data_IF_059647296769
#
_entry.id   IF_059647296769
#
_cell.length_a   1.000
_cell.length_b   1.000
_cell.length_c   1.000
_cell.angle_alpha   90.00
_cell.angle_beta   90.00
_cell.angle_gamma   90.00
#
_symmetry.space_group_name_H-M   'P 1'
#
loop_
_entity.id
_entity.type
_entity.pdbx_description
1 polymer ?
#
# COMPACT_ATOMS: atom_id res chain seq x y z
N UNK A 1 -30.20 10.68 -2.80
CA UNK A 1 -28.79 9.87 -3.58
C UNK A 1 -27.24 9.73 -3.04
N UNK A 2 -27.66 8.41 -2.12
CA UNK A 2 -25.89 8.48 -1.16
C UNK A 2 -25.07 7.98 -2.07
N UNK A 3 -24.06 8.68 -1.72
CA UNK A 3 -22.81 8.33 -2.97
C UNK A 3 -22.32 7.65 -1.91
N UNK A 4 -22.32 6.33 -2.31
CA UNK A 4 -21.52 4.65 -1.50
C UNK A 4 -19.63 5.12 -1.91
N UNK A 5 -19.51 6.23 -1.50
CA UNK A 5 -18.06 6.45 -1.63
C UNK A 5 -17.36 4.73 -1.25
N UNK A 6 -16.93 3.69 -2.05
CA UNK A 6 -15.63 2.60 -1.92
C UNK A 6 -15.21 2.97 -0.74
N UNK A 7 -15.47 3.08 0.34
CA UNK A 7 -14.14 3.36 1.34
C UNK A 7 -14.22 2.97 2.53
N UNK A 8 -13.22 2.52 3.52
CA UNK A 8 -13.19 1.95 4.68
C UNK A 8 -13.76 2.66 5.50
N UNK A 9 -14.72 2.06 6.62
CA UNK A 9 -15.47 2.98 7.57
C UNK A 9 -14.57 2.60 8.83
N UNK A 10 -14.44 4.08 9.64
CA UNK A 10 -13.61 4.76 10.86
C UNK A 10 -14.19 3.60 11.84
N UNK A 11 -13.52 2.51 12.55
CA UNK A 11 -13.96 1.15 13.53
C UNK A 11 -14.60 2.02 14.72
N UNK A 12 -13.73 2.94 15.11
CA UNK A 12 -13.91 3.88 16.43
C UNK A 12 -15.04 4.76 16.57
N UNK A 13 -15.83 5.31 15.17
CA UNK A 13 -16.69 6.15 15.10
C UNK A 13 -17.78 6.24 14.17
N UNK A 14 -18.98 5.84 14.35
CA UNK A 14 -20.27 5.49 13.27
C UNK A 14 -19.97 7.12 12.28
N UNK A 15 -20.76 6.30 11.10
CA UNK A 15 -20.89 7.58 10.22
C UNK A 15 -19.45 7.93 9.29
N UNK A 16 -18.12 7.60 10.22
CA UNK A 16 -17.14 8.36 9.81
C UNK A 16 -16.51 7.39 8.60
N UNK A 17 -15.49 7.97 7.50
CA UNK A 17 -14.81 7.28 6.87
C UNK A 17 -13.27 7.80 6.72
N UNK A 18 -12.61 6.66 6.50
CA UNK A 18 -10.98 6.99 6.50
C UNK A 18 -10.83 7.57 4.53
N UNK A 19 -9.89 8.26 4.96
CA UNK A 19 -9.92 9.24 3.20
C UNK A 19 -8.93 8.21 2.92
N UNK A 20 -8.78 8.78 1.22
CA UNK A 20 -7.99 7.89 0.57
C UNK A 20 -6.11 7.98 0.91
N UNK A 21 -5.89 8.55 1.02
CA UNK A 21 -4.64 9.24 1.26
C UNK A 21 -4.21 8.39 2.57
N UNK A 22 -4.81 8.33 3.70
CA UNK A 22 -4.88 7.63 5.78
C UNK A 22 -4.81 6.36 4.90
N UNK A 23 -5.60 5.46 4.03
CA UNK A 23 -5.56 4.14 3.60
C UNK A 23 -4.53 3.47 2.90
N UNK A 24 -3.75 4.69 2.27
CA UNK A 24 -2.92 4.10 0.94
C UNK A 24 -1.20 3.78 1.84
N UNK A 25 -0.95 3.88 2.86
CA UNK A 25 0.41 3.76 3.88
C UNK A 25 0.87 2.30 3.77
N UNK A 26 0.23 1.48 4.52
CA UNK A 26 0.83 0.31 4.83
C UNK A 26 0.20 -0.85 4.19
N UNK A 27 -0.51 -0.70 2.81
CA UNK A 27 -0.41 -1.48 1.82
C UNK A 27 0.76 -2.52 1.59
N UNK A 28 1.68 -1.68 1.16
CA UNK A 28 2.44 -3.12 0.62
C UNK A 28 2.86 -4.28 1.99
N UNK A 29 2.76 -3.92 3.10
CA UNK A 29 2.89 -5.20 3.65
C UNK A 29 1.87 -6.37 3.78
N UNK A 30 0.45 -5.45 3.17
CA UNK A 30 -0.64 -6.25 2.73
C UNK A 30 -0.66 -6.90 1.55
N UNK A 31 0.38 -6.54 0.32
CA UNK A 31 0.58 -7.30 -0.85
C UNK A 31 1.45 -8.59 -0.20
N UNK A 32 2.05 -8.94 0.84
CA UNK A 32 2.88 -10.00 1.19
C UNK A 32 2.06 -11.00 1.85
N UNK A 33 0.36 -10.54 2.24
CA UNK A 33 -0.97 -11.01 2.77
C UNK A 33 -1.41 -11.76 1.50
N UNK A 34 -1.82 -10.43 0.69
CA UNK A 34 -2.86 -10.70 -0.32
C UNK A 34 -2.81 -12.19 -1.29
N UNK A 35 -1.47 -12.67 -1.60
CA UNK A 35 -1.48 -14.07 -2.10
C UNK A 35 -1.78 -15.32 -1.00
N UNK A 36 -2.20 -14.99 -0.40
CA UNK A 36 -3.20 -16.23 1.04
C UNK A 36 -4.46 -16.33 0.78
N UNK A 37 -4.93 -14.45 1.21
CA UNK A 37 -6.42 -14.21 0.44
C UNK A 37 -6.64 -15.08 -0.26
N UNK A 38 -6.17 -14.55 -1.42
CA UNK A 38 -6.98 -14.88 -2.48
C UNK A 38 -6.74 -16.51 -3.07
N UNK A 39 -5.80 -17.18 -2.41
CA UNK A 39 -5.57 -18.59 -2.78
C UNK A 39 -6.98 -19.33 -1.39
N UNK A 40 -7.18 -18.79 -0.30
CA UNK A 40 -8.02 -19.20 0.72
C UNK A 40 -7.72 -20.07 1.97
N UNK A 41 -6.22 -19.31 1.93
CA UNK A 41 -5.10 -20.41 2.81
C UNK A 41 -5.35 -19.50 4.44
N UNK A 42 -6.09 -17.89 4.41
CA UNK A 42 -7.01 -17.54 5.44
C UNK A 42 -8.26 -16.59 5.37
N UNK A 43 -8.73 -17.08 6.28
CA UNK A 43 -10.33 -16.03 6.31
C UNK A 43 -10.44 -14.40 6.87
N UNK A 44 -11.26 -13.41 6.49
CA UNK A 44 -11.18 -12.19 6.80
C UNK A 44 -11.19 -12.31 8.49
N UNK A 45 -11.84 -12.85 8.93
CA UNK A 45 -12.68 -12.69 10.34
C UNK A 45 -11.28 -13.49 11.10
N UNK A 46 -9.75 -14.51 10.52
CA UNK A 46 -8.98 -14.61 11.06
C UNK A 46 -7.50 -13.21 11.44
N UNK A 47 -8.19 -12.27 10.27
CA UNK A 47 -6.90 -10.94 10.32
C UNK A 47 -7.52 -10.02 11.05
N UNK A 48 -7.80 -10.55 12.47
CA UNK A 48 -7.71 -9.44 13.34
C UNK A 48 -6.92 -8.73 13.85
N UNK A 49 -6.70 -8.23 15.12
CA UNK A 49 -5.74 -7.62 15.97
C UNK A 49 -4.12 -8.32 16.24
N UNK A 50 -4.98 -9.45 16.77
CA UNK A 50 -3.53 -10.45 17.30
C UNK A 50 -2.98 -11.23 16.10
N UNK A 51 -3.59 -11.24 14.90
CA UNK A 51 -2.81 -11.97 13.55
C UNK A 51 -2.37 -10.84 13.30
N UNK A 52 -2.23 -9.68 12.94
CA UNK A 52 -1.66 -8.19 12.28
C UNK A 52 -0.76 -8.25 13.22
N UNK A 53 -0.76 -8.46 14.97
CA UNK A 53 0.29 -8.51 16.30
C UNK A 53 1.71 -9.20 15.58
N UNK A 54 1.12 -10.51 15.81
CA UNK A 54 2.06 -11.40 15.52
C UNK A 54 2.95 -11.29 13.97
N UNK A 55 1.71 -10.88 13.11
CA UNK A 55 2.43 -11.63 11.75
C UNK A 55 3.88 -10.06 11.25
N UNK A 56 3.30 -8.79 11.64
CA UNK A 56 3.68 -7.80 11.99
C UNK A 56 5.02 -7.09 13.15
N UNK A 57 4.63 -7.45 13.82
CA UNK A 57 5.39 -6.99 14.94
C UNK A 57 5.97 -8.59 15.83
N UNK A 58 5.84 -9.26 15.47
CA UNK A 58 6.37 -10.62 16.57
C UNK A 58 5.78 -10.86 18.31
N UNK A 59 4.53 -9.97 18.41
CA UNK A 59 3.51 -10.07 19.94
C UNK A 59 2.94 -11.21 19.41
N UNK A 60 2.77 -12.00 20.64
CA UNK A 60 2.12 -13.33 20.60
C UNK A 60 2.50 -14.45 19.81
N UNK A 61 1.49 -15.25 20.05
CA UNK A 61 1.78 -16.80 19.09
C UNK A 61 1.00 -17.13 17.87
N UNK A 62 1.47 -17.74 16.95
CA UNK A 62 1.05 -18.31 16.09
C UNK A 62 0.14 -19.36 16.54
N UNK A 63 -1.27 -19.25 15.77
CA UNK A 63 -2.61 -20.09 15.91
C UNK A 63 -2.59 -21.36 14.91
N UNK A 64 -1.56 -20.97 13.92
CA UNK A 64 -1.44 -22.25 13.13
C UNK A 64 -0.39 -21.79 11.97
N UNK A 65 -0.17 -22.91 11.19
CA UNK A 65 1.24 -23.22 10.29
C UNK A 65 0.98 -21.44 9.21
N UNK A 66 -0.26 -21.08 8.71
CA UNK A 66 -0.29 -20.48 8.10
C UNK A 66 0.20 -19.08 8.22
N UNK A 67 -0.11 -18.51 9.66
CA UNK A 67 0.31 -17.82 10.07
C UNK A 67 2.08 -17.65 10.89
N UNK A 68 2.33 -18.77 10.72
CA UNK A 68 3.87 -18.77 10.94
C UNK A 68 4.51 -18.70 9.53
N UNK A 69 4.22 -19.08 8.68
CA UNK A 69 4.26 -19.01 6.85
C UNK A 69 4.04 -17.58 6.03
N UNK A 70 3.36 -16.81 6.78
CA UNK A 70 2.94 -15.66 6.32
C UNK A 70 3.80 -14.62 7.17
N UNK A 71 4.32 -14.66 8.39
CA UNK A 71 5.10 -13.96 9.11
C UNK A 71 6.82 -14.20 8.84
N UNK A 72 7.21 -15.51 8.57
CA UNK A 72 8.44 -15.62 7.99
C UNK A 72 8.37 -15.28 6.21
N UNK A 73 7.46 -14.97 5.80
CA UNK A 73 7.41 -14.41 4.00
C UNK A 73 7.25 -12.96 4.39
N UNK A 74 6.50 -11.88 5.77
CA UNK A 74 7.19 -10.82 5.73
C UNK A 74 8.22 -10.28 6.26
N UNK A 75 9.04 -11.26 6.73
CA UNK A 75 10.13 -11.16 7.30
C UNK A 75 11.27 -11.43 5.93
N UNK A 76 10.80 -11.91 5.04
CA UNK A 76 11.52 -11.85 4.00
C UNK A 76 11.74 -10.85 3.29
N UNK A 77 10.56 -10.82 2.70
CA UNK A 77 10.04 -9.51 1.87
C UNK A 77 9.94 -7.65 2.58
N UNK A 78 9.94 -8.04 3.68
CA UNK A 78 10.17 -6.35 4.33
C UNK A 78 11.62 -6.19 4.68
N UNK A 79 11.90 -4.78 4.83
CA UNK A 79 11.41 -3.47 4.46
C UNK A 79 10.71 -3.80 3.09
N UNK A 80 10.12 -2.54 2.81
CA UNK A 80 10.35 -2.04 1.41
C UNK A 80 11.39 -1.29 0.70
N UNK A 81 12.19 -1.77 0.14
CA UNK A 81 13.57 -1.75 -0.40
C UNK A 81 13.57 0.05 -1.13
N UNK A 82 12.39 0.23 -2.35
CA UNK A 82 11.97 1.78 -3.10
C UNK A 82 10.79 1.57 -2.97
N UNK A 83 9.77 2.78 -3.05
CA UNK A 83 8.93 3.15 -3.15
C UNK A 83 9.38 4.56 -4.65
N UNK A 84 8.21 4.07 -5.55
CA UNK A 84 8.31 4.77 -6.77
C UNK A 84 7.06 5.56 -6.76
N UNK A 85 7.04 6.49 -7.34
CA UNK A 85 6.33 8.16 -7.28
C UNK A 85 6.43 9.15 -8.14
N UNK A 86 5.45 9.53 -8.48
CA UNK A 86 5.61 11.08 -8.76
C UNK A 86 5.78 12.12 -7.90
N UNK A 87 6.01 13.22 -8.49
CA UNK A 87 6.23 14.83 -7.80
C UNK A 87 5.26 14.86 -6.74
N UNK A 88 4.32 14.64 -7.04
CA UNK A 88 2.73 14.76 -6.79
C UNK A 88 2.55 14.07 -5.33
N UNK A 89 3.41 12.66 -5.31
CA UNK A 89 3.31 12.56 -3.71
C UNK A 89 4.25 12.77 -2.84
N UNK A 90 5.55 13.59 -3.38
CA UNK A 90 6.58 13.99 -2.66
C UNK A 90 5.93 14.62 -1.04
N UNK A 91 4.97 15.56 -1.29
CA UNK A 91 4.10 16.41 0.20
C UNK A 91 3.20 15.93 0.77
N UNK A 92 2.62 15.09 0.21
CA UNK A 92 1.38 14.33 0.61
C UNK A 92 1.39 12.86 1.08
N UNK A 93 1.37 11.90 -0.06
CA UNK A 93 1.77 10.68 0.27
C UNK A 93 2.61 10.06 0.94
N UNK A 94 3.76 10.13 0.37
CA UNK A 94 5.24 10.37 0.91
C UNK A 94 5.39 10.49 2.72
N UNK A 95 5.42 11.79 3.18
CA UNK A 95 5.62 12.20 4.45
C UNK A 95 4.32 11.02 5.12
N UNK A 96 3.34 10.93 5.05
CA UNK A 96 2.24 9.87 6.07
C UNK A 96 2.84 8.49 6.20
N UNK A 97 3.63 8.15 4.40
CA UNK A 97 3.82 6.79 4.27
C UNK A 97 4.74 6.61 5.76
N UNK A 98 5.74 7.37 5.77
CA UNK A 98 7.08 7.21 6.40
C UNK A 98 6.43 6.95 7.76
N UNK A 99 5.75 8.23 8.26
CA UNK A 99 5.07 8.74 9.79
C UNK A 99 4.47 7.23 9.82
N UNK A 100 3.83 6.65 9.12
CA UNK A 100 2.99 5.03 9.24
C UNK A 100 3.81 4.32 10.22
N UNK A 101 4.99 4.25 8.80
CA UNK A 101 5.74 3.20 9.41
C UNK A 101 6.41 3.69 10.67
N UNK A 102 6.70 4.36 10.73
CA UNK A 102 7.59 4.52 12.16
C UNK A 102 6.78 4.42 12.91
N UNK A 103 5.31 4.54 12.88
CA UNK A 103 4.56 4.52 14.27
C UNK A 103 4.07 2.82 14.83
N UNK A 104 4.05 2.01 13.45
CA UNK A 104 3.29 0.74 13.68
C UNK A 104 5.00 -0.01 13.87
N UNK A 105 5.54 0.15 12.61
CA UNK A 105 6.59 -1.10 12.14
C UNK A 105 8.31 -0.48 13.12
N UNK A 106 8.52 -1.75 13.80
CA UNK A 106 10.01 -2.02 14.01
C UNK A 106 11.10 -1.11 13.15
N UNK A 107 12.28 -0.52 13.82
CA UNK A 107 13.22 -0.10 12.79
C UNK A 107 13.50 -0.93 11.85
N UNK A 108 13.76 -2.20 11.69
CA UNK A 108 14.55 -3.23 10.73
C UNK A 108 13.36 -2.94 9.32
N UNK A 109 11.57 -2.68 9.87
CA UNK A 109 10.96 -2.92 8.66
C UNK A 109 10.53 -1.05 8.27
N UNK A 110 11.36 -0.49 8.41
CA UNK A 110 11.17 0.74 7.87
C UNK A 110 11.55 0.82 6.18
N UNK A 111 10.76 1.78 5.12
CA UNK A 111 10.98 1.69 4.14
C UNK A 111 12.60 2.17 4.28
N UNK A 112 13.56 1.78 2.35
CA UNK A 112 14.91 2.08 2.39
C UNK A 112 14.66 3.14 1.51
N UNK A 113 14.11 3.02 0.99
CA UNK A 113 14.14 4.11 -0.21
C UNK A 113 12.85 5.07 -0.81
N UNK A 114 12.88 5.94 -1.11
CA UNK A 114 11.52 6.57 -1.69
C UNK A 114 12.60 7.50 -2.66
N UNK A 115 12.04 6.66 -4.22
CA UNK A 115 12.23 7.20 -5.71
C UNK A 115 11.34 8.34 -6.29
N UNK A 116 11.12 9.55 -6.51
CA UNK A 116 10.84 10.71 -7.19
C UNK A 116 11.03 10.78 -8.59
N UNK A 117 9.82 10.48 -9.29
CA UNK A 117 9.82 10.75 -10.60
C UNK A 117 9.41 12.35 -11.20
N UNK A 118 9.65 13.03 -11.82
CA UNK A 118 9.06 14.19 -12.66
C UNK A 118 8.52 13.90 -13.49
N UNK A 119 7.21 14.64 -13.80
CA UNK A 119 6.64 14.74 -15.28
C UNK A 119 7.02 13.69 -16.33
N UNK A 120 6.12 12.97 -17.06
CA UNK A 120 6.86 12.67 -18.44
C UNK A 120 6.21 13.60 -19.54
N UNK A 121 6.93 14.12 -20.24
CA UNK A 121 6.37 15.05 -20.91
C UNK A 121 6.44 14.72 -22.51
N UNK A 122 6.01 15.32 -23.43
CA UNK A 122 6.02 15.11 -24.92
C UNK A 122 7.17 15.63 -25.37
N UNK A 123 7.50 14.60 -26.15
CA UNK A 123 8.84 15.45 -27.68
C UNK A 123 8.54 16.76 -27.34
N UNK A 124 8.05 17.72 -27.64
CA UNK A 124 8.46 18.93 -27.54
C UNK A 124 8.43 19.70 -25.56
N UNK A 125 8.50 19.00 -24.92
CA UNK A 125 8.65 19.31 -23.69
C UNK A 125 7.69 19.82 -22.73
N UNK A 126 6.44 19.65 -23.77
CA UNK A 126 5.17 20.11 -22.63
C UNK A 126 4.35 19.26 -22.00
N UNK A 127 3.88 19.26 -21.05
CA UNK A 127 2.75 18.38 -19.98
C UNK A 127 2.04 17.99 -20.61
N UNK A 128 2.00 16.32 -20.28
CA UNK A 128 0.51 15.58 -21.10
C UNK A 128 -0.25 15.97 -20.76
N UNK A 129 -1.71 17.02 -21.09
CA UNK A 129 -3.02 17.12 -20.77
C UNK A 129 -3.91 16.58 -21.64
N UNK A 130 -4.86 15.64 -21.17
CA UNK A 130 -6.47 15.18 -21.59
C UNK A 130 -6.81 16.49 -22.28
N UNK A 131 -6.78 17.32 -21.86
CA UNK A 131 -7.77 18.99 -22.50
C UNK A 131 -6.56 19.69 -23.88
N UNK A 132 -5.74 19.24 -23.78
CA UNK A 132 -4.74 19.57 -25.17
C UNK A 132 -4.65 18.43 -26.18
N UNK A 133 -5.20 17.71 -26.22
CA UNK A 133 -5.18 16.23 -26.92
C UNK A 133 -3.84 15.42 -26.45
N UNK A 134 -3.16 15.71 -25.19
CA UNK A 134 -1.99 15.04 -25.79
C UNK A 134 -2.07 14.12 -24.93
N UNK A 135 -2.45 13.72 -24.07
CA UNK A 135 -2.70 12.15 -23.37
C UNK A 135 -3.13 10.89 -24.11
N UNK A 136 -2.28 10.65 -24.87
CA UNK A 136 -2.45 9.53 -25.76
C UNK A 136 -2.43 7.56 -24.97
N UNK A 137 -3.67 7.28 -24.95
CA UNK A 137 -3.50 5.97 -24.73
C UNK A 137 -2.17 5.24 -25.68
N UNK A 138 -1.32 4.31 -24.98
CA UNK A 138 -0.38 3.66 -26.03
C UNK A 138 -0.65 2.04 -26.18
N UNK A 139 -1.65 2.12 -26.74
CA UNK A 139 -2.44 0.67 -27.46
C UNK A 139 -1.17 0.12 -27.94
N UNK A 140 -0.72 -0.94 -27.81
CA UNK A 140 0.48 -1.33 -28.25
C UNK A 140 2.09 -1.42 -27.75
N UNK A 141 2.43 -0.20 -26.44
CA UNK A 141 3.27 -0.23 -26.04
C UNK A 141 3.86 -1.82 -25.26
N UNK A 142 2.77 -2.86 -24.86
CA UNK A 142 3.88 -4.22 -24.75
C UNK A 142 3.88 -5.21 -25.99
N UNK A 143 2.70 -4.50 -27.08
CA UNK A 143 3.29 -5.37 -28.47
C UNK A 143 4.65 -5.20 -29.04
N UNK A 144 5.54 -6.28 -29.16
CA UNK A 144 7.26 -6.71 -29.75
C UNK A 144 6.49 -6.50 -31.24
#
# INVERSE_FOLDING_TARGET
MERSFHSKKFPFKKGWVVEPISDSTLYPAYYIISKYVNNGEISIDEMNNEFFDYVFLGKGNAKNETWKKIREDFLYWYPVDINLGGKEHKTVHFPVFIMNHVAIMERQHWPRGIFVNWWVTQQQGEKISKSKGGAEPIPGASKK
#
